data_IF_422293513752
#
_entry.id   IF_422293513752
#
_cell.length_a   1.000
_cell.length_b   1.000
_cell.length_c   1.000
_cell.angle_alpha   90.00
_cell.angle_beta   90.00
_cell.angle_gamma   90.00
#
_symmetry.space_group_name_H-M   'P 1'
#
loop_
_entity.id
_entity.type
_entity.pdbx_description
1 polymer ?
#
# COMPACT_ATOMS: atom_id res chain seq x y z
N UNK A 1 17.82 21.20 -11.21
CA UNK A 1 18.11 20.71 -11.96
C UNK A 1 19.63 20.06 -11.99
N UNK A 2 19.77 19.27 -12.29
CA UNK A 2 21.42 18.55 -12.33
C UNK A 2 22.32 19.67 -12.96
N UNK A 3 23.49 19.97 -12.19
CA UNK A 3 24.56 20.70 -12.63
C UNK A 3 25.14 20.25 -13.65
N UNK A 4 25.59 20.30 -14.86
CA UNK A 4 25.96 20.23 -16.40
C UNK A 4 27.28 20.97 -15.84
N UNK A 5 28.36 20.37 -16.23
CA UNK A 5 29.75 20.81 -16.14
C UNK A 5 29.70 22.17 -17.41
N UNK A 6 30.44 23.42 -17.41
CA UNK A 6 30.20 24.26 -18.33
C UNK A 6 30.31 23.78 -19.44
N UNK A 7 29.52 23.71 -20.75
CA UNK A 7 30.16 23.19 -22.27
C UNK A 7 28.55 22.37 -22.19
N UNK A 8 28.38 21.70 -21.69
CA UNK A 8 27.39 19.91 -21.70
C UNK A 8 25.67 20.73 -22.10
N UNK A 9 25.47 20.91 -23.12
CA UNK A 9 23.91 20.86 -23.00
C UNK A 9 23.03 19.52 -22.97
N UNK A 10 22.02 19.49 -21.70
CA UNK A 10 21.14 18.91 -21.60
C UNK A 10 20.41 18.05 -22.53
N UNK A 11 20.46 17.00 -23.31
CA UNK A 11 19.86 16.48 -23.75
C UNK A 11 18.88 15.15 -22.95
N UNK A 12 17.20 16.05 -23.40
CA UNK A 12 16.41 14.76 -23.18
C UNK A 12 16.34 13.43 -23.94
N UNK A 13 16.46 12.69 -22.61
CA UNK A 13 16.62 11.36 -22.94
C UNK A 13 15.77 10.74 -22.81
N UNK A 14 14.85 10.75 -22.97
CA UNK A 14 13.14 10.89 -23.49
C UNK A 14 12.40 11.35 -24.36
N UNK A 15 11.40 10.59 -24.92
CA UNK A 15 10.23 10.98 -25.84
C UNK A 15 9.35 11.22 -24.63
N UNK A 16 8.56 12.23 -25.20
CA UNK A 16 7.48 12.58 -24.48
C UNK A 16 6.49 11.52 -24.78
N UNK A 17 6.28 10.57 -25.81
CA UNK A 17 5.39 9.34 -26.05
C UNK A 17 5.90 7.98 -25.33
N UNK A 18 7.41 7.99 -24.82
CA UNK A 18 7.27 7.58 -23.87
C UNK A 18 6.97 7.39 -22.13
N UNK A 19 6.69 8.16 -21.88
CA UNK A 19 6.17 9.09 -20.85
C UNK A 19 4.29 8.79 -20.80
N UNK A 20 3.83 9.14 -21.90
CA UNK A 20 2.29 9.03 -22.32
C UNK A 20 1.84 7.34 -22.11
N UNK A 21 3.01 6.58 -22.91
CA UNK A 21 2.80 5.14 -22.81
C UNK A 21 3.36 4.38 -21.49
N UNK A 22 3.84 5.05 -20.51
CA UNK A 22 4.15 4.50 -19.29
C UNK A 22 2.56 4.67 -18.37
N UNK A 23 2.65 5.73 -18.56
CA UNK A 23 1.07 6.37 -17.92
C UNK A 23 -0.23 5.87 -18.25
N UNK A 24 -0.34 5.84 -19.80
CA UNK A 24 -1.33 5.28 -20.33
C UNK A 24 -1.29 3.29 -19.75
N UNK A 25 -0.23 2.79 -19.53
CA UNK A 25 -0.63 1.65 -19.09
C UNK A 25 -0.88 1.48 -17.75
N UNK A 26 -0.67 2.46 -16.96
CA UNK A 26 -1.18 2.52 -15.38
C UNK A 26 -2.66 3.04 -15.74
N UNK A 27 -3.22 3.97 -16.09
CA UNK A 27 -4.61 3.78 -16.49
C UNK A 27 -5.63 2.85 -16.67
N UNK A 28 -4.86 1.74 -17.85
CA UNK A 28 -5.53 0.53 -18.79
C UNK A 28 -6.06 -0.50 -17.72
N UNK A 29 -5.97 -0.14 -16.00
CA UNK A 29 -6.92 -1.22 -15.02
C UNK A 29 -5.68 -2.24 -13.78
N UNK A 30 -4.38 -1.58 -14.13
CA UNK A 30 -3.82 -2.17 -13.24
C UNK A 30 -4.27 -1.94 -11.56
N UNK A 31 -4.75 -3.06 -10.89
CA UNK A 31 -5.00 -3.09 -9.37
C UNK A 31 -4.11 -2.26 -8.73
N UNK A 32 -5.22 -1.79 -7.56
CA UNK A 32 -4.21 -1.16 -6.41
C UNK A 32 -3.22 -2.44 -5.72
N UNK A 33 -3.61 -3.62 -5.88
CA UNK A 33 -3.05 -5.00 -5.66
C UNK A 33 -1.64 -4.94 -6.94
N UNK A 34 -1.81 -5.26 -7.83
CA UNK A 34 -0.71 -5.19 -8.87
C UNK A 34 0.35 -3.93 -8.61
N UNK A 35 -0.33 -2.57 -8.16
CA UNK A 35 0.94 -1.65 -8.05
C UNK A 35 1.64 -1.74 -6.29
N UNK A 36 0.38 -2.19 -5.56
CA UNK A 36 1.38 -2.53 -4.64
C UNK A 36 1.97 -3.61 -4.19
N UNK A 37 1.92 -5.04 -4.97
CA UNK A 37 2.61 -5.72 -5.17
C UNK A 37 4.10 -5.49 -5.65
N UNK A 38 4.33 -4.15 -6.24
CA UNK A 38 5.56 -3.68 -7.17
C UNK A 38 6.16 -2.61 -6.41
N UNK A 39 6.09 -2.24 -5.25
CA UNK A 39 5.77 -1.08 -4.57
C UNK A 39 7.41 -1.57 -3.41
N UNK A 40 8.07 -2.72 -3.28
CA UNK A 40 9.50 -2.89 -2.34
C UNK A 40 10.33 -2.41 -3.29
N UNK A 41 11.16 -1.88 -2.66
CA UNK A 41 13.02 -1.26 -3.21
C UNK A 41 13.62 -2.24 -4.16
N UNK A 42 13.22 -3.31 -3.91
CA UNK A 42 13.73 -4.30 -4.72
C UNK A 42 12.89 -4.75 -6.22
N UNK A 43 11.10 -4.57 -6.28
CA UNK A 43 10.58 -4.20 -7.29
C UNK A 43 11.05 -3.39 -8.39
N UNK A 44 10.97 -1.66 -7.70
CA UNK A 44 11.49 -1.02 -8.75
C UNK A 44 12.93 -0.99 -9.21
N UNK A 45 13.83 -1.47 -8.69
CA UNK A 45 15.30 -2.04 -9.14
C UNK A 45 15.14 -3.46 -10.10
N UNK A 46 14.59 -4.26 -9.87
CA UNK A 46 13.87 -5.35 -10.39
C UNK A 46 13.26 -5.09 -12.16
N UNK A 47 12.02 -4.09 -11.71
CA UNK A 47 11.51 -3.71 -13.36
C UNK A 47 12.70 -2.86 -14.03
N UNK A 48 13.59 -1.71 -13.16
CA UNK A 48 14.68 -1.37 -13.86
C UNK A 48 15.17 -2.20 -14.52
N UNK A 49 16.19 -3.23 -13.96
CA UNK A 49 16.84 -4.56 -14.38
C UNK A 49 16.29 -4.93 -15.73
N UNK A 50 14.81 -5.34 -15.82
CA UNK A 50 14.08 -6.15 -16.35
C UNK A 50 14.04 -5.74 -17.72
N UNK A 51 13.81 -3.65 -17.69
CA UNK A 51 13.73 -2.95 -18.71
C UNK A 51 15.09 -3.03 -19.74
N UNK A 52 16.07 -2.94 -18.61
CA UNK A 52 17.65 -2.85 -19.44
C UNK A 52 17.97 -4.05 -19.82
N UNK A 53 17.32 -5.00 -19.38
CA UNK A 53 17.90 -6.41 -20.05
C UNK A 53 16.82 -6.57 -21.33
N UNK A 54 15.77 -6.28 -21.16
CA UNK A 54 14.66 -6.62 -22.57
C UNK A 54 15.07 -5.36 -23.46
N UNK A 55 15.64 -4.18 -23.07
CA UNK A 55 16.18 -3.08 -23.80
C UNK A 55 17.35 -2.52 -23.74
N UNK A 56 18.88 -3.32 -24.27
CA UNK A 56 19.76 -2.99 -23.80
C UNK A 56 19.88 -1.72 -23.91
N UNK A 57 20.66 -0.95 -22.80
CA UNK A 57 21.02 0.35 -23.28
C UNK A 57 22.83 0.75 -22.25
N UNK A 58 23.85 1.18 -22.37
CA UNK A 58 24.87 1.66 -21.91
C UNK A 58 24.56 1.94 -20.57
N UNK A 59 24.79 1.42 -19.56
CA UNK A 59 24.81 2.14 -18.02
C UNK A 59 25.79 1.82 -17.12
N UNK A 60 25.80 2.35 -15.76
CA UNK A 60 26.71 2.07 -14.89
C UNK A 60 26.39 0.93 -13.61
N UNK A 61 25.67 0.06 -13.88
CA UNK A 61 24.67 -0.90 -12.99
C UNK A 61 25.41 -2.23 -13.42
N UNK A 62 25.95 -2.64 -12.37
CA UNK A 62 26.29 -4.64 -12.30
C UNK A 62 25.17 -5.15 -12.56
N UNK A 63 25.07 -5.73 -13.60
CA UNK A 63 24.21 -6.69 -14.00
C UNK A 63 22.89 -6.29 -14.66
N UNK A 64 22.91 -4.59 -14.89
CA UNK A 64 21.76 -4.30 -15.45
C UNK A 64 21.00 -3.83 -14.16
N UNK A 65 21.47 -3.99 -12.56
CA UNK A 65 20.51 -3.81 -11.68
C UNK A 65 20.87 -2.67 -10.59
N UNK A 66 20.05 -1.33 -10.44
CA UNK A 66 19.98 -0.20 -9.79
C UNK A 66 20.64 -0.57 -7.95
N UNK A 67 21.35 0.28 -7.72
CA UNK A 67 22.01 -0.45 -6.45
C UNK A 67 21.00 0.61 -5.64
N UNK A 68 21.11 0.55 -4.06
CA UNK A 68 20.23 1.22 -3.19
C UNK A 68 19.91 2.77 -3.28
N UNK A 69 21.55 3.33 -3.74
CA UNK A 69 21.97 4.94 -4.02
C UNK A 69 21.35 5.59 -5.01
N UNK A 70 21.02 4.55 -5.77
CA UNK A 70 19.97 4.72 -7.34
C UNK A 70 18.65 5.32 -6.43
N UNK A 71 17.94 3.81 -5.89
CA UNK A 71 16.86 4.08 -5.68
C UNK A 71 16.45 5.30 -4.50
N UNK A 72 17.01 5.94 -3.56
CA UNK A 72 17.54 6.95 -2.44
C UNK A 72 17.21 8.13 -3.34
N UNK A 73 18.11 8.11 -4.77
CA UNK A 73 18.33 9.06 -5.64
C UNK A 73 16.66 9.29 -6.13
N UNK A 74 16.17 8.62 -7.10
CA UNK A 74 15.03 7.90 -7.65
C UNK A 74 13.72 9.02 -6.55
N UNK A 75 13.87 8.46 -5.28
CA UNK A 75 12.72 8.90 -4.32
C UNK A 75 13.11 10.34 -4.31
N UNK A 76 14.66 11.00 -4.17
CA UNK A 76 14.19 12.37 -3.98
C UNK A 76 14.35 13.13 -5.32
N UNK A 77 14.09 12.19 -6.72
CA UNK A 77 13.46 13.35 -7.61
C UNK A 77 12.17 13.50 -7.72
N UNK A 78 11.56 12.25 -7.27
CA UNK A 78 10.04 12.07 -7.31
C UNK A 78 9.21 12.35 -6.16
N UNK A 79 9.32 13.70 -5.72
CA UNK A 79 8.75 13.77 -4.20
C UNK A 79 7.52 13.51 -3.93
N UNK A 80 6.48 13.67 -5.37
CA UNK A 80 5.33 12.76 -5.31
C UNK A 80 5.25 11.50 -4.78
N UNK A 81 6.24 10.61 -4.53
CA UNK A 81 6.22 9.37 -4.13
C UNK A 81 6.48 9.09 -3.16
N UNK A 82 6.26 8.59 -2.06
CA UNK A 82 6.14 8.22 -0.67
C UNK A 82 6.25 6.98 -0.26
N UNK A 83 6.88 6.30 0.69
CA UNK A 83 6.72 5.11 1.20
C UNK A 83 5.51 4.94 2.12
N UNK A 84 4.56 4.13 2.09
CA UNK A 84 3.65 3.95 2.67
C UNK A 84 3.61 2.42 3.17
N UNK A 85 3.20 2.45 4.42
CA UNK A 85 3.27 0.82 4.98
C UNK A 85 1.49 0.61 4.05
N UNK A 86 1.39 -0.56 3.47
CA UNK A 86 0.62 -1.06 2.92
C UNK A 86 -0.15 -1.60 4.18
N UNK A 87 -1.32 -0.90 3.94
CA UNK A 87 -2.71 -1.85 4.70
C UNK A 87 -3.02 -3.25 4.29
N UNK A 88 -3.26 -4.51 5.34
CA UNK A 88 -3.86 -5.82 4.95
C UNK A 88 -5.08 -5.81 4.69
N UNK A 89 -5.57 -5.73 3.26
CA UNK A 89 -6.75 -6.15 2.90
C UNK A 89 -7.24 -7.34 2.86
N UNK A 90 -8.32 -8.08 3.28
CA UNK A 90 -8.43 -9.56 3.34
C UNK A 90 -8.54 -10.14 1.68
N UNK A 91 -8.83 -11.27 1.68
CA UNK A 91 -8.93 -11.82 0.03
C UNK A 91 -10.81 -11.46 -0.41
N UNK A 92 -11.75 -11.82 0.82
CA UNK A 92 -12.72 -10.96 0.36
C UNK A 92 -13.12 -9.56 -0.07
N UNK A 93 -12.39 -8.74 1.01
CA UNK A 93 -12.42 -7.53 0.62
C UNK A 93 -11.50 -7.00 -0.91
N UNK A 94 -10.99 -7.79 -1.49
CA UNK A 94 -10.14 -7.64 -2.77
C UNK A 94 -10.64 -7.92 -3.87
N UNK A 95 -12.27 -8.55 -3.75
CA UNK A 95 -12.72 -8.68 -5.09
C UNK A 95 -14.13 -7.85 -5.02
N UNK A 96 -14.31 -7.49 -4.20
CA UNK A 96 -15.58 -6.16 -4.03
C UNK A 96 -14.85 -5.19 -5.40
N UNK A 97 -16.07 -4.88 -6.18
CA UNK A 97 -16.17 -3.93 -6.90
C UNK A 97 -16.75 -2.10 -6.83
N UNK A 98 -16.29 -1.39 -7.27
CA UNK A 98 -17.50 -0.46 -7.44
C UNK A 98 -18.65 -0.66 -7.27
N UNK A 99 -19.09 -1.22 -8.55
CA UNK A 99 -20.48 -1.85 -9.11
C UNK A 99 -21.27 -2.92 -7.75
N UNK A 100 -19.98 -3.43 -7.35
CA UNK A 100 -20.91 -4.23 -6.04
C UNK A 100 -21.37 -3.96 -5.05
N UNK A 101 -20.81 -2.59 -4.61
CA UNK A 101 -20.98 -1.79 -3.80
C UNK A 101 -22.25 -0.70 -4.18
N UNK A 102 -22.44 -0.21 -5.15
CA UNK A 102 -23.37 0.70 -5.92
C UNK A 102 -24.64 -0.66 -5.88
N UNK A 103 -24.22 -1.60 -6.63
CA UNK A 103 -25.46 -2.63 -6.17
C UNK A 103 -26.25 -3.10 -4.91
N UNK A 104 -25.35 -2.96 -3.60
CA UNK A 104 -25.55 -3.39 -2.58
C UNK A 104 -26.91 -2.25 -1.96
N UNK A 105 -25.96 -0.91 -1.74
CA UNK A 105 -26.84 -0.10 -1.78
C UNK A 105 -28.37 0.07 -2.34
N UNK A 106 -28.29 0.28 -3.26
CA UNK A 106 -29.50 -0.10 -4.16
C UNK A 106 -30.64 -0.80 -4.00
N UNK A 107 -29.76 -2.14 -3.96
CA UNK A 107 -30.78 -3.57 -3.35
C UNK A 107 -31.44 -2.94 -1.73
N UNK A 108 -30.43 -3.03 -0.93
CA UNK A 108 -31.15 -2.34 0.47
C UNK A 108 -31.95 -1.46 0.29
N UNK A 109 -31.47 0.18 -0.49
CA UNK A 109 -32.95 1.09 -0.41
C UNK A 109 -34.18 0.24 -0.74
N UNK A 110 -33.97 -0.45 -2.02
CA UNK A 110 -35.15 -1.09 -2.48
C UNK A 110 -36.27 -1.89 -1.27
N UNK A 111 -35.01 -3.02 -0.94
CA UNK A 111 -36.09 -3.07 0.56
C UNK A 111 -36.69 -2.50 1.22
N UNK A 112 -36.18 -1.30 2.07
CA UNK A 112 -36.69 -0.59 2.69
C UNK A 112 -37.81 0.20 2.19
N UNK A 113 -37.81 0.86 0.84
CA UNK A 113 -38.87 1.02 0.25
C UNK A 113 -39.59 0.18 0.00
N UNK A 114 -40.10 -1.21 -0.40
CA UNK A 114 -41.05 -2.30 -0.40
C UNK A 114 -41.46 -2.69 0.92
N UNK A 115 -40.26 -2.57 2.29
CA UNK A 115 -41.24 -2.98 3.32
C UNK A 115 -42.11 -1.70 3.82
N UNK A 116 -42.12 -0.13 3.40
CA UNK A 116 -42.47 0.64 4.10
C UNK A 116 -41.10 1.15 5.23
N UNK A 117 -40.48 0.89 5.15
CA UNK A 117 -38.97 0.95 6.51
C UNK A 117 -37.74 2.31 6.09
N UNK A 118 -38.48 3.27 5.27
CA UNK A 118 -37.77 4.35 4.53
C UNK A 118 -37.26 5.48 5.99
N UNK A 119 -38.37 5.95 6.51
CA UNK A 119 -38.15 6.47 7.57
C UNK A 119 -36.72 6.12 8.89
N UNK A 120 -36.38 4.70 8.76
CA UNK A 120 -34.87 4.14 9.09
C UNK A 120 -33.80 5.13 9.23
N UNK A 121 -33.75 5.80 7.63
CA UNK A 121 -32.72 6.18 7.06
C UNK A 121 -32.86 7.51 7.16
N UNK A 122 -33.79 7.96 7.42
CA UNK A 122 -34.02 9.41 7.48
C UNK A 122 -33.99 10.22 9.01
N UNK A 123 -34.08 9.35 9.96
CA UNK A 123 -33.45 9.61 11.44
C UNK A 123 -31.96 8.56 11.79
N UNK A 124 -30.78 9.90 11.75
CA UNK A 124 -29.59 8.88 12.17
C UNK A 124 -29.48 8.32 13.68
N UNK A 125 -30.96 8.77 14.20
CA UNK A 125 -30.68 8.26 15.84
C UNK A 125 -30.88 6.55 15.99
N UNK A 126 -31.68 6.52 15.00
CA UNK A 126 -32.19 4.76 14.77
C UNK A 126 -30.86 4.11 14.13
N UNK A 127 -29.68 4.85 13.73
CA UNK A 127 -28.51 3.86 13.32
C UNK A 127 -27.33 3.98 14.19
N UNK A 128 -27.37 2.34 14.49
CA UNK A 128 -26.18 2.18 15.67
C UNK A 128 -25.34 1.20 14.86
N UNK A 129 -24.18 1.96 14.67
CA UNK A 129 -22.80 1.18 13.99
C UNK A 129 -22.26 0.25 15.48
N UNK A 130 -21.60 -0.98 14.66
CA UNK A 130 -21.31 -2.03 16.09
C UNK A 130 -20.33 -3.03 15.17
N UNK A 131 -18.53 -2.77 16.01
CA UNK A 131 -17.81 -2.91 15.71
C UNK A 131 -17.12 -4.22 16.79
N UNK A 132 -16.15 -5.25 16.53
CA UNK A 132 -15.87 -5.63 17.27
C UNK A 132 -14.13 -5.76 17.29
N UNK A 133 -13.58 -4.95 18.66
CA UNK A 133 -12.02 -5.02 18.49
C UNK A 133 -11.55 -5.52 19.77
N UNK A 134 -9.99 -5.73 19.05
CA UNK A 134 -9.05 -6.62 20.13
C UNK A 134 -8.07 -6.31 20.74
N UNK A 135 -8.19 -6.40 21.93
CA UNK A 135 -6.80 -5.58 23.04
C UNK A 135 -6.07 -6.69 23.37
N UNK A 136 -4.77 -6.45 22.92
CA UNK A 136 -3.75 -7.57 23.68
C UNK A 136 -3.27 -7.18 24.83
N UNK A 137 -3.86 -8.04 25.56
CA UNK A 137 -3.54 -7.68 27.05
C UNK A 137 -1.31 -8.35 27.58
N UNK A 138 -0.95 -8.64 26.33
CA UNK A 138 0.55 -8.78 26.22
C UNK A 138 1.06 -7.32 25.83
N UNK A 139 2.19 -6.57 27.01
CA UNK A 139 2.58 -5.64 26.21
C UNK A 139 3.55 -5.97 25.35
N UNK A 140 3.62 -5.12 23.98
CA UNK A 140 4.55 -5.20 23.00
C UNK A 140 5.97 -5.53 23.69
N UNK A 141 6.90 -6.77 23.04
CA UNK A 141 8.25 -6.94 23.46
C UNK A 141 8.93 -5.58 23.29
N UNK A 142 9.69 -4.92 24.27
CA UNK A 142 10.99 -3.70 24.20
C UNK A 142 12.10 -4.07 23.61
N UNK A 143 13.02 -3.28 23.54
CA UNK A 143 14.06 -3.37 22.59
C UNK A 143 14.94 -4.04 23.91
N UNK A 144 15.77 -5.40 23.97
CA UNK A 144 16.68 -5.42 24.91
C UNK A 144 18.08 -5.32 24.48
N UNK A 145 19.07 -4.95 25.43
CA UNK A 145 20.16 -5.55 25.55
C UNK A 145 21.09 -6.30 25.10
N UNK A 146 21.25 -6.75 23.80
CA UNK A 146 21.82 -8.31 23.56
C UNK A 146 23.58 -8.35 22.94
N UNK A 147 24.44 -8.84 23.10
CA UNK A 147 25.75 -8.96 22.76
C UNK A 147 26.26 -8.72 21.45
N UNK A 148 26.77 -8.41 20.88
CA UNK A 148 26.85 -8.04 19.38
C UNK A 148 27.16 -8.77 18.44
N UNK A 149 27.82 -10.09 18.95
CA UNK A 149 28.00 -11.62 18.51
C UNK A 149 27.30 -12.51 19.77
N UNK A 150 27.20 -13.63 18.62
CA UNK A 150 27.01 -14.95 20.17
C UNK A 150 25.86 -14.93 20.56
N UNK A 151 24.83 -14.24 20.08
CA UNK A 151 23.07 -14.27 20.31
C UNK A 151 21.98 -14.27 18.97
N UNK A 152 21.83 -15.46 18.29
CA UNK A 152 21.03 -15.58 17.24
C UNK A 152 20.12 -14.84 17.53
N UNK A 153 19.22 -15.19 18.60
CA UNK A 153 17.97 -14.92 18.97
C UNK A 153 17.84 -14.78 20.85
N UNK A 154 17.57 -13.69 20.93
CA UNK A 154 16.99 -12.94 22.68
C UNK A 154 15.54 -13.56 22.63
N UNK A 155 15.31 -14.49 23.25
CA UNK A 155 14.08 -15.18 23.75
C UNK A 155 13.57 -14.68 24.88
N UNK A 156 12.42 -14.17 25.27
CA UNK A 156 11.76 -13.60 26.59
C UNK A 156 10.45 -14.77 27.07
N UNK A 157 10.77 -15.48 27.99
CA UNK A 157 9.63 -16.59 28.33
C UNK A 157 8.78 -15.28 29.10
N UNK A 158 7.17 -15.55 28.49
CA UNK A 158 6.20 -15.03 28.18
C UNK A 158 4.61 -15.74 29.01
N UNK A 159 4.61 -15.50 30.14
CA UNK A 159 2.98 -16.84 30.47
C UNK A 159 2.25 -15.36 30.22
N UNK A 160 1.51 -17.10 28.75
CA UNK A 160 0.02 -16.47 28.02
C UNK A 160 0.47 -15.01 27.12
N UNK A 161 1.28 -15.42 25.88
CA UNK A 161 1.97 -14.86 24.86
C UNK A 161 0.67 -14.30 23.85
N UNK A 162 -0.22 -14.89 23.81
CA UNK A 162 -1.52 -14.35 22.76
C UNK A 162 -2.54 -14.11 23.37
N UNK A 163 -2.41 -13.59 24.68
CA UNK A 163 -3.78 -13.32 25.47
C UNK A 163 -4.69 -12.16 25.15
N UNK A 164 -5.56 -12.34 24.76
CA UNK A 164 -6.27 -11.14 24.48
C UNK A 164 -8.03 -10.68 25.05
N UNK A 165 -8.46 -9.51 25.07
CA UNK A 165 -9.59 -9.04 24.96
C UNK A 165 -10.71 -8.81 23.77
N UNK A 166 -11.40 -9.59 23.52
CA UNK A 166 -12.22 -9.01 22.26
C UNK A 166 -13.60 -8.05 23.16
N UNK A 167 -13.49 -7.31 22.47
CA UNK A 167 -14.86 -6.41 22.89
C UNK A 167 -15.31 -5.96 21.47
N UNK A 168 -17.00 -6.37 21.66
CA UNK A 168 -18.05 -5.76 20.69
C UNK A 168 -18.70 -4.21 21.47
N UNK A 169 -18.30 -3.31 20.34
CA UNK A 169 -18.69 -1.96 20.92
C UNK A 169 -20.02 -1.71 20.05
N UNK A 170 -21.08 -0.64 20.42
CA UNK A 170 -22.21 -0.28 19.70
C UNK A 170 -22.40 1.39 19.90
N UNK A 171 -22.02 1.96 18.92
CA UNK A 171 -22.52 3.17 19.11
C UNK A 171 -23.44 4.40 18.23
N UNK A 172 -23.98 5.10 18.69
CA UNK A 172 -24.45 5.66 17.84
C UNK A 172 -24.35 7.43 17.93
N UNK A 173 -24.27 8.00 16.87
CA UNK A 173 -23.88 9.04 16.75
C UNK A 173 -24.24 10.54 17.65
N UNK A 174 -25.65 10.16 18.20
CA UNK A 174 -26.30 11.32 19.12
C UNK A 174 -25.41 11.43 20.63
#
# INVERSE_FOLDING_TARGET
MPKTAEGDSYRKKYKEEDISKALVAIENGMSQREASKSTMIEDVQASVKYFLDSSPRENPFKNNCPGKGWYAAFLKRHQNITLRTSEGITSTSSVVFEADIRKWFSTVEAYLAENQLTDIIEDPSRIYNGDETCFWLCPKNKKVLAPKRGVETCTRLEHHPKNNITVMFTFSAR
#
